data_IF_715258246541
#
_entry.id   IF_715258246541
#
_cell.length_a   1.000
_cell.length_b   1.000
_cell.length_c   1.000
_cell.angle_alpha   90.00
_cell.angle_beta   90.00
_cell.angle_gamma   90.00
#
_symmetry.space_group_name_H-M   'P 1'
#
loop_
_entity.id
_entity.type
_entity.pdbx_description
1 polymer ?
#
# COMPACT_ATOMS: atom_id res chain seq x y z
N UNK A 1 51.36 -19.92 48.03
CA UNK A 1 50.39 -18.33 47.72
C UNK A 1 49.21 -18.49 48.43
N UNK A 2 48.70 -18.69 49.53
CA UNK A 2 47.78 -19.12 50.08
C UNK A 2 46.69 -17.57 49.93
N UNK A 3 45.02 -18.31 49.65
CA UNK A 3 43.65 -17.86 50.27
C UNK A 3 43.25 -16.58 51.02
N UNK A 4 42.72 -15.53 50.16
CA UNK A 4 41.43 -15.22 50.63
C UNK A 4 41.00 -13.71 49.92
N UNK A 5 40.10 -13.73 49.31
CA UNK A 5 38.80 -13.02 50.02
C UNK A 5 37.05 -13.12 49.45
N UNK A 6 36.60 -14.23 50.10
CA UNK A 6 35.14 -14.16 50.21
C UNK A 6 34.79 -12.94 50.49
N UNK A 7 33.66 -12.54 49.23
CA UNK A 7 32.74 -11.69 49.51
C UNK A 7 31.73 -11.76 48.91
N UNK A 8 30.46 -11.93 49.13
CA UNK A 8 29.03 -12.17 49.10
C UNK A 8 28.21 -12.31 48.38
N UNK A 9 26.74 -12.79 48.73
CA UNK A 9 25.72 -13.25 48.49
C UNK A 9 24.68 -13.87 47.86
N UNK A 10 24.40 -15.06 48.35
CA UNK A 10 23.40 -15.50 47.85
C UNK A 10 22.32 -14.74 48.23
N UNK A 11 21.44 -14.34 46.93
CA UNK A 11 19.92 -13.57 46.73
C UNK A 11 19.30 -14.89 45.64
N UNK A 12 18.80 -15.55 46.13
CA UNK A 12 17.81 -16.26 45.45
C UNK A 12 16.68 -14.98 44.98
N UNK A 13 16.33 -15.62 43.43
CA UNK A 13 15.42 -14.66 43.11
C UNK A 13 14.95 -15.10 41.55
N UNK A 14 14.32 -15.73 41.79
CA UNK A 14 13.21 -16.46 41.00
C UNK A 14 12.27 -15.46 40.31
N UNK A 15 12.44 -15.10 39.20
CA UNK A 15 11.73 -14.31 38.41
C UNK A 15 11.07 -14.91 37.35
N UNK A 16 10.07 -16.00 37.29
CA UNK A 16 9.32 -16.69 36.23
C UNK A 16 8.62 -15.52 35.87
N UNK A 17 8.90 -14.86 34.74
CA UNK A 17 8.05 -14.16 34.13
C UNK A 17 7.69 -15.63 32.27
N UNK A 18 6.69 -15.73 32.77
CA UNK A 18 6.24 -16.68 31.57
C UNK A 18 6.00 -15.75 30.62
N UNK A 19 6.81 -15.67 29.27
CA UNK A 19 6.70 -14.32 28.45
C UNK A 19 7.04 -15.31 27.63
N UNK A 20 5.50 -16.18 27.21
CA UNK A 20 5.60 -17.17 25.32
C UNK A 20 5.83 -15.87 24.74
N UNK A 21 6.96 -14.86 24.35
CA UNK A 21 7.03 -14.26 23.04
C UNK A 21 6.77 -14.72 22.21
N UNK A 22 5.33 -15.45 21.18
CA UNK A 22 4.92 -15.96 20.13
C UNK A 22 5.56 -14.40 19.21
N UNK A 23 6.79 -14.10 19.05
CA UNK A 23 7.32 -13.39 17.87
C UNK A 23 6.87 -14.26 16.60
N UNK A 24 5.63 -14.21 16.65
CA UNK A 24 4.77 -14.35 15.58
C UNK A 24 5.62 -13.99 14.50
N UNK A 25 6.66 -14.08 14.08
CA UNK A 25 7.27 -14.07 12.74
C UNK A 25 6.21 -14.09 11.67
N UNK A 26 5.40 -12.88 11.35
CA UNK A 26 4.56 -12.39 9.82
C UNK A 26 5.97 -12.56 9.13
N UNK A 27 6.51 -14.18 8.56
CA UNK A 27 7.07 -14.30 7.78
C UNK A 27 5.98 -14.21 6.74
N UNK A 28 6.29 -13.15 5.73
CA UNK A 28 5.65 -12.31 4.64
C UNK A 28 5.75 -13.41 3.55
N UNK A 29 4.77 -14.33 3.77
CA UNK A 29 4.80 -15.37 2.93
C UNK A 29 4.88 -14.43 1.42
N UNK A 30 6.32 -14.70 0.98
CA UNK A 30 6.42 -14.72 -0.56
C UNK A 30 5.17 -15.92 -1.35
N UNK A 31 3.94 -15.25 -1.20
CA UNK A 31 3.47 -15.87 -2.00
C UNK A 31 3.48 -14.75 -3.59
N UNK A 32 3.49 -16.00 -4.51
CA UNK A 32 3.66 -15.12 -5.82
C UNK A 32 2.70 -13.88 -6.45
N UNK A 33 2.77 -12.64 -5.75
CA UNK A 33 1.88 -12.03 -5.52
C UNK A 33 1.99 -11.43 -7.34
N UNK A 34 1.13 -11.63 -8.09
CA UNK A 34 1.16 -11.51 -9.48
C UNK A 34 0.85 -9.71 -9.66
N UNK A 35 1.52 -9.08 -9.98
CA UNK A 35 1.77 -7.29 -10.31
C UNK A 35 1.24 -7.53 -11.83
N UNK A 36 0.12 -6.36 -12.04
CA UNK A 36 -0.27 -5.97 -13.68
C UNK A 36 -0.05 -4.80 -13.43
N UNK A 37 1.18 -4.02 -14.29
CA UNK A 37 0.60 -2.71 -14.52
C UNK A 37 -0.54 -2.41 -15.29
N UNK A 38 -0.84 -1.32 -15.47
CA UNK A 38 -1.77 -0.93 -16.00
C UNK A 38 -1.56 -0.20 -17.79
N UNK A 39 -1.95 -0.37 -18.74
CA UNK A 39 -2.01 0.19 -20.10
C UNK A 39 -2.84 0.21 -20.72
N UNK A 40 -2.91 1.17 -21.69
CA UNK A 40 -4.18 1.89 -22.21
C UNK A 40 -4.56 0.62 -23.37
N UNK A 41 -5.86 0.09 -23.16
CA UNK A 41 -6.88 -1.02 -23.61
C UNK A 41 -6.99 -2.14 -22.48
N UNK A 42 -6.69 -2.11 -21.49
CA UNK A 42 -6.72 -2.81 -20.31
C UNK A 42 -7.91 -2.98 -19.81
N UNK A 43 -8.82 -2.57 -20.25
CA UNK A 43 -10.40 -2.82 -19.39
C UNK A 43 -10.37 -1.24 -18.13
N UNK A 44 -9.48 -0.77 -17.41
CA UNK A 44 -9.63 0.09 -16.67
C UNK A 44 -9.69 1.11 -17.10
N UNK A 45 -10.31 1.57 -18.47
CA UNK A 45 -10.47 2.77 -18.97
C UNK A 45 -11.26 3.93 -17.97
N UNK A 46 -12.55 3.81 -17.61
CA UNK A 46 -13.42 3.91 -16.77
C UNK A 46 -12.78 4.52 -15.64
N UNK A 47 -12.28 3.69 -14.80
CA UNK A 47 -11.69 3.90 -13.67
C UNK A 47 -10.66 5.24 -13.98
N UNK A 48 -9.49 5.01 -14.85
CA UNK A 48 -9.28 6.15 -15.01
C UNK A 48 -9.76 7.35 -15.01
N UNK A 49 -10.85 7.19 -16.34
CA UNK A 49 -11.71 8.80 -16.12
C UNK A 49 -12.44 9.29 -14.73
N UNK A 50 -12.24 8.18 -13.75
CA UNK A 50 -13.60 8.47 -12.46
C UNK A 50 -12.22 8.98 -11.81
N UNK A 51 -10.75 8.43 -11.33
CA UNK A 51 -9.79 9.07 -10.65
C UNK A 51 -9.75 10.46 -11.44
N UNK A 52 -9.63 10.62 -12.48
CA UNK A 52 -9.31 12.08 -13.29
C UNK A 52 -10.65 12.85 -12.84
N UNK A 53 -11.60 12.39 -13.02
CA UNK A 53 -12.87 13.63 -12.99
C UNK A 53 -13.53 13.87 -11.20
N UNK A 54 -12.53 12.74 -10.43
CA UNK A 54 -13.13 13.26 -8.93
C UNK A 54 -11.68 13.40 -8.16
N UNK A 55 -10.70 14.02 -8.95
CA UNK A 55 -8.99 14.26 -8.47
C UNK A 55 -9.64 16.01 -7.90
N UNK A 56 -8.99 16.07 -6.86
CA UNK A 56 -9.03 17.87 -6.42
C UNK A 56 -7.71 18.67 -7.24
N UNK A 57 -7.82 19.21 -7.95
CA UNK A 57 -6.15 19.79 -8.61
C UNK A 57 -6.85 21.39 -8.11
N UNK A 58 -7.20 21.48 -6.96
CA UNK A 58 -7.28 22.74 -5.91
C UNK A 58 -6.38 22.74 -4.98
N UNK A 59 -5.93 21.56 -4.36
CA UNK A 59 -5.27 21.64 -3.41
C UNK A 59 -4.06 22.56 -3.26
N UNK A 60 -4.19 23.53 -1.92
CA UNK A 60 -3.18 24.40 -2.31
C UNK A 60 -1.60 24.00 -1.90
N UNK A 61 -1.50 22.76 -1.17
CA UNK A 61 -0.25 21.82 -0.53
C UNK A 61 0.45 21.18 -2.20
N UNK A 62 -0.69 21.33 -2.88
CA UNK A 62 0.55 20.50 -4.24
C UNK A 62 1.23 21.63 -4.85
N UNK A 63 2.80 20.76 -5.43
CA UNK A 63 3.93 21.31 -5.46
C UNK A 63 3.46 21.54 -7.56
N UNK A 64 3.79 22.88 -7.75
CA UNK A 64 3.64 23.27 -9.60
C UNK A 64 4.72 21.74 -9.90
N UNK A 65 4.49 21.81 -11.07
CA UNK A 65 4.87 20.40 -11.85
C UNK A 65 4.73 19.17 -12.38
N UNK A 66 5.23 18.30 -12.86
CA UNK A 66 5.02 16.89 -12.98
C UNK A 66 4.54 16.15 -11.82
N UNK A 67 3.86 15.36 -10.80
CA UNK A 67 3.89 14.88 -10.13
C UNK A 67 4.18 13.25 -10.07
N UNK A 68 4.49 12.40 -10.57
CA UNK A 68 4.12 11.06 -10.57
C UNK A 68 3.80 10.19 -9.70
N UNK A 69 2.88 8.85 -9.18
CA UNK A 69 2.56 8.05 -8.67
C UNK A 69 2.29 7.28 -9.30
N UNK A 70 2.68 5.62 -8.39
CA UNK A 70 2.21 4.40 -8.75
C UNK A 70 1.29 4.11 -7.33
N UNK A 71 -0.23 4.03 -8.11
CA UNK A 71 -1.08 3.79 -7.02
C UNK A 71 -1.49 2.11 -7.37
N UNK A 72 -0.89 1.10 -6.44
CA UNK A 72 -1.40 -0.40 -6.48
C UNK A 72 -2.61 -0.41 -5.74
N UNK A 73 -3.28 -1.32 -6.07
CA UNK A 73 -5.28 -1.69 -5.65
C UNK A 73 -5.12 -3.39 -6.09
N UNK A 74 -6.15 -3.72 -5.22
CA UNK A 74 -6.95 -5.46 -5.62
C UNK A 74 -8.16 -4.71 -6.29
N UNK A 75 -8.42 -5.78 -6.97
CA UNK A 75 -10.06 -6.11 -7.14
C UNK A 75 -10.54 -7.35 -6.44
N UNK A 76 -11.31 -7.21 -5.46
CA UNK A 76 -12.17 -8.02 -5.05
C UNK A 76 -13.15 -8.96 -5.96
N UNK A 77 -13.53 -10.41 -5.71
CA UNK A 77 -14.67 -11.50 -6.46
C UNK A 77 -15.45 -10.42 -7.02
N UNK A 78 -16.19 -9.24 -5.90
CA UNK A 78 -17.30 -8.59 -6.71
C UNK A 78 -16.80 -7.57 -7.71
N UNK A 79 -15.95 -7.49 -7.93
CA UNK A 79 -15.29 -6.56 -8.35
C UNK A 79 -14.97 -5.30 -8.15
N UNK A 80 -14.96 -5.10 -6.66
CA UNK A 80 -14.48 -3.65 -6.18
C UNK A 80 -13.19 -3.50 -6.00
N UNK A 81 -12.59 -2.50 -5.63
CA UNK A 81 -11.47 -1.53 -5.60
C UNK A 81 -10.97 -1.94 -3.84
N UNK A 82 -9.82 -2.27 -3.98
CA UNK A 82 -9.35 -2.50 -2.16
C UNK A 82 -7.66 -2.98 -2.20
N UNK A 83 -7.66 -2.54 -0.84
CA UNK A 83 -6.12 -2.72 -1.02
C UNK A 83 -5.00 -1.35 -1.55
N UNK A 84 -5.84 -0.29 -1.39
CA UNK A 84 -5.22 1.22 -1.88
C UNK A 84 -4.43 1.25 -1.36
N UNK A 85 -3.14 1.02 -1.95
CA UNK A 85 -1.99 2.49 -1.97
C UNK A 85 -1.43 2.80 -2.88
N UNK A 86 -1.30 4.71 -2.53
CA UNK A 86 -0.18 5.36 -3.62
C UNK A 86 0.91 5.51 -3.05
N UNK A 87 1.98 5.48 -3.79
CA UNK A 87 3.38 5.60 -3.62
C UNK A 87 3.75 6.89 -4.94
N UNK A 88 4.58 7.76 -4.61
CA UNK A 88 4.88 8.93 -5.60
C UNK A 88 5.57 10.16 -4.89
N UNK A 89 5.83 11.40 -5.99
CA UNK A 89 6.64 12.14 -5.36
C UNK A 89 6.49 13.46 -4.56
N UNK A 90 4.82 13.25 -4.44
CA UNK A 90 4.18 14.01 -3.61
C UNK A 90 2.97 13.08 -2.73
N UNK A 91 3.30 12.88 -1.63
CA UNK A 91 2.90 12.63 -0.55
C UNK A 91 1.10 13.11 -0.27
N UNK A 92 1.17 14.16 -0.60
CA UNK A 92 -0.10 14.84 -0.73
C UNK A 92 -1.18 14.46 -2.18
N UNK A 93 -1.00 14.85 -3.01
CA UNK A 93 -1.17 13.90 -4.55
C UNK A 93 -1.90 12.51 -4.08
N UNK A 94 -0.30 11.20 -3.40
CA UNK A 94 -0.69 9.79 -3.16
C UNK A 94 -1.68 9.94 -2.16
N UNK A 95 -1.73 10.84 -1.13
CA UNK A 95 -2.97 10.16 -0.41
C UNK A 95 -4.32 10.83 -0.92
N UNK A 96 -4.41 11.83 -2.08
CA UNK A 96 -5.86 12.61 -2.57
C UNK A 96 -6.06 10.94 -3.71
N UNK A 97 -4.89 10.72 -4.45
CA UNK A 97 -5.23 9.59 -4.78
C UNK A 97 -5.78 8.14 -4.23
N UNK A 98 -5.34 7.75 -2.79
CA UNK A 98 -6.17 6.72 -2.72
C UNK A 98 -7.40 7.32 -1.98
N UNK A 99 -7.85 8.48 -1.54
CA UNK A 99 -8.76 9.00 -1.05
C UNK A 99 -9.68 8.63 -2.40
N UNK A 100 -9.58 9.64 -3.33
CA UNK A 100 -10.68 9.47 -4.60
C UNK A 100 -10.93 7.74 -5.05
N UNK A 101 -9.67 6.84 -5.17
CA UNK A 101 -10.41 5.28 -5.31
C UNK A 101 -10.77 4.38 -4.21
N UNK A 102 -10.83 5.10 -3.14
CA UNK A 102 -11.61 4.56 -1.67
C UNK A 102 -13.10 5.04 -1.58
N UNK A 103 -13.15 6.20 -2.59
CA UNK A 103 -14.56 6.34 -2.74
C UNK A 103 -15.38 6.61 -3.76
N UNK A 104 -15.27 5.82 -4.77
CA UNK A 104 -15.64 5.62 -5.63
C UNK A 104 -16.25 4.22 -5.76
N UNK A 105 -17.60 3.85 -5.71
CA UNK A 105 -18.52 3.03 -6.02
C UNK A 105 -18.51 2.23 -7.17
N UNK A 106 -17.40 2.48 -8.36
CA UNK A 106 -17.01 1.69 -8.80
C UNK A 106 -16.63 0.15 -8.82
N UNK A 107 -17.31 -0.53 -9.58
CA UNK A 107 -17.19 -2.62 -9.50
C UNK A 107 -16.01 -2.54 -11.27
N UNK A 108 -15.22 -2.90 -11.40
CA UNK A 108 -13.76 -3.18 -12.03
C UNK A 108 -15.19 -4.59 -12.74
N UNK A 109 -15.50 -4.65 -14.04
CA UNK A 109 -15.97 -5.65 -14.61
C UNK A 109 -15.19 -6.90 -15.24
N UNK A 110 -15.32 -7.64 -14.44
CA UNK A 110 -14.86 -8.93 -14.59
C UNK A 110 -14.58 -9.28 -15.91
N UNK A 111 -15.41 -9.33 -16.61
CA UNK A 111 -15.90 -10.05 -18.06
C UNK A 111 -14.96 -9.18 -19.18
N UNK A 112 -14.54 -7.55 -18.45
CA UNK A 112 -13.50 -6.84 -19.15
C UNK A 112 -12.16 -7.16 -19.33
N UNK A 113 -12.07 -7.53 -17.58
CA UNK A 113 -10.48 -8.22 -17.67
C UNK A 113 -10.08 -9.49 -18.39
N UNK A 114 -9.08 -9.06 -19.36
CA UNK A 114 -8.35 -10.13 -19.71
C UNK A 114 -8.33 -11.41 -18.65
N UNK A 115 -8.81 -12.27 -18.85
CA UNK A 115 -8.01 -13.65 -18.33
C UNK A 115 -6.80 -13.60 -17.77
N UNK A 116 -5.37 -13.67 -18.65
CA UNK A 116 -4.27 -13.10 -18.99
C UNK A 116 -3.44 -11.82 -17.76
N UNK A 117 -4.52 -11.10 -17.62
CA UNK A 117 -4.28 -10.53 -16.48
C UNK A 117 -4.79 -10.01 -14.86
N UNK A 118 -5.71 -11.34 -14.66
CA UNK A 118 -6.14 -11.40 -13.13
C UNK A 118 -5.11 -11.63 -12.23
N UNK A 119 -5.00 -10.42 -11.60
CA UNK A 119 -3.69 -10.69 -10.42
C UNK A 119 -3.99 -9.97 -9.32
N UNK A 120 -3.34 -10.78 -8.38
CA UNK A 120 -3.44 -9.72 -7.05
C UNK A 120 -3.56 -8.22 -6.85
N UNK A 121 -2.79 -8.11 -7.33
CA UNK A 121 -2.63 -6.31 -7.42
C UNK A 121 -2.15 -6.05 -8.98
N UNK A 122 -3.40 -4.97 -8.66
CA UNK A 122 -2.90 -3.85 -10.04
C UNK A 122 -2.31 -2.61 -9.80
N UNK A 123 -1.56 -2.13 -11.00
CA UNK A 123 -0.45 -0.99 -10.99
C UNK A 123 -0.83 -0.20 -11.78
N UNK A 124 -1.06 1.39 -10.85
CA UNK A 124 -1.92 1.78 -12.07
C UNK A 124 -0.58 3.33 -11.87
N UNK A 125 0.04 3.54 -12.78
CA UNK A 125 0.72 4.56 -13.24
C UNK A 125 0.17 6.05 -13.44
N UNK A 126 0.49 6.72 -12.72
CA UNK A 126 -0.64 8.45 -12.57
C UNK A 126 0.47 9.42 -12.77
N UNK A 127 0.41 10.33 -13.82
CA UNK A 127 1.29 11.34 -14.04
C UNK A 127 -0.26 12.79 -13.78
N UNK A 128 0.01 13.05 -12.89
CA UNK A 128 -0.38 14.68 -12.36
C UNK A 128 0.29 15.93 -12.84
N UNK A 129 0.05 16.92 -13.79
CA UNK A 129 0.47 18.33 -13.80
C UNK A 129 -0.20 19.17 -13.30
N UNK A 130 0.68 20.19 -12.62
CA UNK A 130 0.17 20.92 -11.92
C UNK A 130 0.34 22.43 -12.33
N UNK A 131 -0.12 22.97 -13.10
CA UNK A 131 0.50 23.70 -14.35
C UNK A 131 0.09 25.67 -13.15
N UNK A 132 0.51 26.58 -13.22
CA UNK A 132 0.81 27.96 -12.77
C UNK A 132 -0.84 27.80 -11.72
N UNK A 133 -0.29 27.88 -10.58
CA UNK A 133 -1.72 28.82 -9.37
C UNK A 133 -2.23 30.14 -10.38
#
# INVERSE_FOLDING_TARGET
>A
MEMKMIKKMVALSIFVFAGLFNVAQAQESEKNIQEVVLSSGDGFGELRKLVKDNFDFTASEYKEGIVNSDVRFSVAENGKITNIHANGDCKNVSKELENVLASLIYKVDADKINSKMMATTYVMPVSVRIDNR
#
